data_IF_206021814391
#
_entry.id   IF_206021814391
#
_cell.length_a   1.000
_cell.length_b   1.000
_cell.length_c   1.000
_cell.angle_alpha   90.00
_cell.angle_beta   90.00
_cell.angle_gamma   90.00
#
_symmetry.space_group_name_H-M   'P 1'
#
loop_
_entity.id
_entity.type
_entity.pdbx_description
1 polymer ?
#
# COMPACT_ATOMS: atom_id res chain seq x y z
N UNK A 1 -37.34 -6.58 30.51
CA UNK A 1 -37.00 -5.15 29.78
C UNK A 1 -35.77 -5.01 28.91
N UNK A 2 -35.96 -5.03 27.79
CA UNK A 2 -35.18 -4.83 26.70
C UNK A 2 -35.05 -3.61 26.19
N UNK A 3 -34.11 -2.52 26.41
CA UNK A 3 -33.99 -1.04 26.27
C UNK A 3 -33.28 -1.25 24.51
N UNK A 4 -34.10 -1.16 23.83
CA UNK A 4 -34.19 -1.27 22.22
C UNK A 4 -33.31 -0.18 22.01
N UNK A 5 -32.17 0.55 22.16
CA UNK A 5 -31.28 1.48 22.08
C UNK A 5 -31.22 1.51 20.07
N UNK A 6 -32.41 2.17 19.74
CA UNK A 6 -32.32 3.25 18.46
C UNK A 6 -31.00 3.86 18.10
N UNK A 7 -30.54 3.79 17.34
CA UNK A 7 -29.83 4.62 16.53
C UNK A 7 -28.38 4.24 15.85
N UNK A 8 -28.38 2.97 16.52
CA UNK A 8 -26.34 2.67 15.76
C UNK A 8 -27.03 2.16 14.17
N UNK A 9 -27.33 2.75 13.53
CA UNK A 9 -27.27 2.32 11.74
C UNK A 9 -25.75 1.30 11.81
N UNK A 10 -25.71 0.34 12.51
CA UNK A 10 -24.65 -0.41 12.47
C UNK A 10 -23.58 -0.35 10.81
N UNK A 11 -22.52 0.35 10.73
CA UNK A 11 -22.03 0.97 9.90
C UNK A 11 -21.85 0.05 8.68
N UNK A 12 -22.75 0.09 7.38
CA UNK A 12 -22.96 -1.12 6.26
C UNK A 12 -21.38 -1.01 6.09
N UNK A 13 -20.58 -2.32 6.34
CA UNK A 13 -19.23 -2.17 6.45
C UNK A 13 -19.39 -2.51 4.49
N UNK A 14 -19.13 -1.77 3.54
CA UNK A 14 -19.30 -1.16 2.21
C UNK A 14 -17.79 -2.00 2.17
N UNK A 15 -17.82 -2.91 1.85
CA UNK A 15 -16.51 -3.89 0.69
C UNK A 15 -16.18 -2.69 -0.29
N UNK A 16 -14.85 -2.41 -0.03
CA UNK A 16 -14.44 -1.54 -1.06
C UNK A 16 -14.40 -2.30 -2.82
N UNK A 17 -14.84 -2.06 -3.12
CA UNK A 17 -15.51 -2.48 -4.74
C UNK A 17 -13.85 -2.07 -5.64
N UNK A 18 -13.18 -3.09 -6.11
CA UNK A 18 -12.31 -3.30 -6.76
C UNK A 18 -12.32 -3.19 -8.39
N UNK A 19 -12.29 -1.97 -8.94
CA UNK A 19 -12.24 -1.79 -10.59
C UNK A 19 -10.81 -2.24 -11.13
N UNK A 20 -10.86 -3.60 -12.07
CA UNK A 20 -9.88 -3.75 -12.86
C UNK A 20 -9.96 -3.26 -14.31
N UNK A 21 -9.17 -2.01 -14.56
CA UNK A 21 -8.94 -1.39 -15.93
C UNK A 21 -7.86 -1.92 -16.65
N UNK A 22 -6.91 -2.74 -15.95
CA UNK A 22 -5.85 -2.99 -16.29
C UNK A 22 -5.71 -3.97 -17.92
N UNK A 23 -4.89 -4.11 -18.88
CA UNK A 23 -4.92 -4.78 -19.85
C UNK A 23 -3.94 -5.81 -19.80
N UNK A 24 -2.99 -5.68 -18.70
CA UNK A 24 -1.76 -6.35 -18.16
C UNK A 24 -2.00 -7.56 -17.63
N UNK A 25 -1.28 -8.54 -17.81
CA UNK A 25 -1.54 -10.64 -17.19
C UNK A 25 -1.51 -9.87 -15.46
N UNK A 26 -2.57 -10.00 -14.94
CA UNK A 26 -2.17 -9.51 -13.88
C UNK A 26 -2.38 -11.01 -12.75
N UNK A 27 -1.39 -11.57 -11.53
CA UNK A 27 -1.49 -12.58 -11.25
C UNK A 27 -3.20 -13.12 -10.81
N UNK A 28 -3.77 -14.19 -10.78
CA UNK A 28 -4.85 -14.23 -10.62
C UNK A 28 -5.62 -13.86 -9.16
N UNK A 29 -4.47 -14.21 -8.37
CA UNK A 29 -4.84 -14.02 -6.67
C UNK A 29 -5.03 -12.42 -5.97
N UNK A 30 -4.81 -11.74 -7.44
CA UNK A 30 -4.76 -10.15 -6.72
C UNK A 30 -5.75 -9.81 -6.13
N UNK A 31 -7.14 -10.29 -6.57
CA UNK A 31 -8.45 -9.40 -6.32
C UNK A 31 -7.82 -9.86 -4.49
N UNK A 32 -8.00 -11.27 -4.13
CA UNK A 32 -8.25 -12.35 -3.51
C UNK A 32 -7.02 -11.61 -2.19
N UNK A 33 -5.67 -11.17 -2.86
CA UNK A 33 -4.45 -10.19 -1.67
C UNK A 33 -5.21 -9.33 -1.32
N UNK A 34 -5.43 -8.33 -2.05
CA UNK A 34 -6.25 -6.93 -1.63
C UNK A 34 -7.20 -6.85 -1.00
N UNK A 35 -8.24 -7.68 -0.81
CA UNK A 35 -8.83 -8.46 -0.09
C UNK A 35 -8.28 -8.54 1.30
N UNK A 36 -7.39 -9.47 1.41
CA UNK A 36 -7.01 -9.85 2.81
C UNK A 36 -6.33 -8.80 3.15
N UNK A 37 -5.08 -8.46 2.34
CA UNK A 37 -4.75 -6.42 3.20
C UNK A 37 -5.78 -5.96 3.59
N UNK A 38 -6.88 -5.54 3.25
CA UNK A 38 -7.80 -4.76 3.33
C UNK A 38 -8.39 -5.40 4.51
N UNK A 39 -8.67 -6.48 4.86
CA UNK A 39 -9.41 -7.68 6.18
C UNK A 39 -7.95 -6.87 7.16
N UNK A 40 -7.22 -6.62 7.40
CA UNK A 40 -6.48 -7.06 8.34
C UNK A 40 -5.98 -5.72 8.97
N UNK A 41 -6.06 -4.29 8.09
CA UNK A 41 -6.26 -3.14 8.55
C UNK A 41 -7.54 -2.64 9.39
N UNK A 42 -7.48 -2.05 10.36
CA UNK A 42 -9.21 -1.74 10.98
C UNK A 42 -9.92 -0.81 10.14
N UNK A 43 -11.43 -1.39 10.24
CA UNK A 43 -12.21 -0.45 8.73
C UNK A 43 -12.27 0.92 8.89
N UNK A 44 -11.99 1.65 10.16
CA UNK A 44 -11.83 2.73 10.45
C UNK A 44 -10.59 3.48 9.34
N UNK A 45 -9.46 2.83 9.20
CA UNK A 45 -8.58 3.75 8.43
C UNK A 45 -8.93 3.54 7.24
N UNK A 46 -9.65 2.88 6.55
CA UNK A 46 -10.18 3.35 4.97
C UNK A 46 -11.56 3.64 4.82
N UNK A 47 -12.12 4.27 6.14
CA UNK A 47 -14.12 4.37 5.92
C UNK A 47 -13.90 5.47 5.31
N UNK A 48 -14.99 5.32 4.20
CA UNK A 48 -15.54 5.81 3.11
C UNK A 48 -14.22 5.84 1.82
N UNK A 49 -13.46 5.13 1.55
CA UNK A 49 -13.13 5.22 0.60
C UNK A 49 -14.35 4.07 -0.07
N UNK A 50 -14.30 4.19 -1.63
CA UNK A 50 -15.38 3.66 -2.40
C UNK A 50 -14.86 2.34 -3.48
N UNK A 51 -13.71 2.56 -4.02
CA UNK A 51 -13.09 1.77 -4.95
C UNK A 51 -11.78 1.76 -4.90
N UNK A 52 -10.58 0.80 -5.07
CA UNK A 52 -9.53 0.60 -5.73
C UNK A 52 -9.76 0.41 -7.29
N UNK A 53 -8.95 1.62 -7.58
CA UNK A 53 -9.11 0.88 -9.53
C UNK A 53 -7.56 0.57 -9.65
N UNK A 54 -7.26 -0.36 -10.73
CA UNK A 54 -6.27 -1.26 -11.08
C UNK A 54 -6.12 -0.56 -12.37
N UNK A 55 -4.96 0.07 -12.92
CA UNK A 55 -4.47 0.80 -14.50
C UNK A 55 -2.90 0.16 -15.09
N UNK A 56 -3.05 0.18 -15.90
CA UNK A 56 -1.83 -0.03 -16.49
C UNK A 56 -0.73 0.71 -15.97
N UNK A 57 -0.98 2.19 -16.10
CA UNK A 57 -0.25 3.10 -15.72
C UNK A 57 -1.15 4.49 -15.21
N UNK A 58 -0.70 5.16 -14.46
CA UNK A 58 -1.55 6.19 -13.93
C UNK A 58 -0.97 7.65 -14.81
N UNK A 59 -2.16 8.16 -15.17
CA UNK A 59 -2.26 9.30 -15.69
C UNK A 59 -3.35 10.46 -15.45
N UNK A 60 -3.00 11.19 -14.46
CA UNK A 60 -3.50 12.48 -14.09
C UNK A 60 -2.78 13.87 -14.69
N UNK A 61 -4.23 14.67 -14.81
CA UNK A 61 -3.63 15.72 -15.60
C UNK A 61 -2.84 16.62 -14.53
N UNK A 62 -2.77 16.39 -12.98
CA UNK A 62 -2.11 17.22 -12.38
C UNK A 62 -0.60 16.88 -11.88
N UNK A 63 -0.67 15.29 -12.83
CA UNK A 63 0.85 15.33 -12.50
C UNK A 63 1.90 16.01 -13.72
N UNK A 64 1.37 15.89 -14.36
CA UNK A 64 1.72 16.97 -15.82
C UNK A 64 2.50 18.56 -15.72
N UNK A 65 1.11 18.76 -14.55
CA UNK A 65 1.88 20.20 -13.83
C UNK A 65 3.12 20.25 -13.30
N UNK A 66 3.63 19.25 -12.36
CA UNK A 66 4.58 19.10 -11.17
C UNK A 66 5.97 19.55 -12.27
N UNK A 67 6.65 20.51 -11.58
CA UNK A 67 8.22 20.81 -12.21
C UNK A 67 8.91 19.29 -11.32
N UNK A 68 8.97 18.93 -10.84
CA UNK A 68 9.09 17.88 -10.27
C UNK A 68 9.74 16.86 -11.45
N UNK A 69 10.53 16.25 -11.91
CA UNK A 69 10.85 14.87 -12.65
C UNK A 69 10.52 13.92 -11.87
N UNK A 70 9.53 12.78 -12.21
CA UNK A 70 8.92 12.05 -11.60
C UNK A 70 9.81 10.48 -12.31
N UNK A 71 10.83 10.35 -11.79
CA UNK A 71 11.69 9.07 -12.05
C UNK A 71 11.22 7.96 -12.39
N UNK A 72 10.33 7.09 -13.11
CA UNK A 72 9.55 6.27 -13.37
C UNK A 72 8.21 6.44 -12.96
N UNK A 73 7.65 5.21 -13.47
CA UNK A 73 5.94 5.03 -13.44
C UNK A 73 5.20 5.04 -11.70
N UNK A 74 4.56 6.57 -11.65
CA UNK A 74 4.15 6.07 -10.26
C UNK A 74 3.25 4.52 -9.69
N UNK A 75 3.41 3.91 -8.64
CA UNK A 75 2.81 2.88 -8.37
C UNK A 75 1.68 2.91 -8.05
N UNK A 76 1.28 4.03 -7.36
CA UNK A 76 -0.45 4.53 -6.98
C UNK A 76 -0.28 5.55 -6.25
N UNK A 77 -1.96 6.76 -6.78
CA UNK A 77 -2.11 7.57 -6.40
C UNK A 77 -3.23 7.64 -5.61
N UNK A 78 -3.56 8.52 -4.25
CA UNK A 78 -4.92 8.67 -4.11
C UNK A 78 -5.61 9.95 -4.16
N UNK A 79 -6.64 9.60 -4.43
CA UNK A 79 -7.65 10.31 -4.86
C UNK A 79 -8.57 10.68 -3.46
N UNK A 80 -8.06 12.11 -3.05
CA UNK A 80 -9.39 13.02 -2.01
C UNK A 80 -10.31 13.05 -2.29
N UNK A 81 -11.77 12.98 -1.03
CA UNK A 81 -12.67 13.41 -1.82
C UNK A 81 -12.85 14.77 -2.06
N UNK A 82 -13.76 14.92 -3.40
CA UNK A 82 -13.66 16.18 -4.71
C UNK A 82 -15.26 16.43 -5.12
N UNK A 83 -15.99 17.12 -3.72
CA UNK A 83 -17.63 17.01 -4.36
C UNK A 83 -17.68 16.25 -3.49
N UNK A 84 -18.75 15.56 -5.07
CA UNK A 84 -19.54 14.57 -4.36
C UNK A 84 -18.80 13.19 -5.01
N UNK A 85 -17.34 12.85 -5.27
CA UNK A 85 -17.03 12.02 -5.33
C UNK A 85 -16.33 11.23 -3.95
N UNK A 86 -16.24 10.32 -3.65
CA UNK A 86 -15.97 9.73 -2.35
C UNK A 86 -14.56 9.25 -2.75
N UNK A 87 -13.60 9.49 -1.93
CA UNK A 87 -12.02 8.88 -1.82
C UNK A 87 -11.70 7.70 -2.62
N UNK A 88 -11.16 7.85 -3.55
CA UNK A 88 -10.56 6.05 -4.21
C UNK A 88 -8.95 6.08 -4.48
N UNK A 89 -8.51 4.61 -4.48
CA UNK A 89 -7.24 4.50 -4.92
C UNK A 89 -7.61 3.80 -6.74
N UNK A 90 -6.10 4.32 -7.29
CA UNK A 90 -5.55 4.13 -8.35
C UNK A 90 -4.43 3.58 -8.00
N UNK A 91 -4.05 2.51 -8.90
CA UNK A 91 -2.95 1.41 -8.68
C UNK A 91 -1.93 1.16 -10.07
N UNK A 92 -1.01 1.78 -10.32
CA UNK A 92 -0.41 1.41 -11.25
C UNK A 92 0.26 -0.24 -11.68
N UNK A 93 -0.56 -1.55 -12.30
CA UNK A 93 0.07 -2.61 -12.43
C UNK A 93 1.37 -2.87 -13.76
N UNK A 94 1.53 -1.92 -14.27
CA UNK A 94 2.33 -1.72 -15.36
C UNK A 94 4.19 -1.49 -14.41
N UNK A 95 3.62 -0.01 -13.23
CA UNK A 95 4.71 -0.17 -12.31
C UNK A 95 5.47 -1.04 -11.36
N UNK A 96 3.80 -1.69 -11.33
CA UNK A 96 4.24 -3.28 -9.92
C UNK A 96 4.74 -4.33 -10.55
N UNK A 97 4.40 -4.80 -11.89
CA UNK A 97 5.09 -5.78 -12.57
C UNK A 97 6.33 -5.58 -13.71
N UNK A 98 6.42 -4.38 -13.81
CA UNK A 98 7.43 -3.68 -14.61
C UNK A 98 7.64 -5.01 -15.81
N UNK A 99 6.38 -4.59 -16.82
CA UNK A 99 6.32 -5.61 -17.94
C UNK A 99 7.37 -5.01 -19.22
N UNK A 100 7.98 -4.44 -18.87
CA UNK A 100 8.28 -3.62 -20.50
C UNK A 100 10.01 -4.08 -19.94
N UNK A 101 11.08 -4.61 -18.61
CA UNK A 101 12.02 -4.83 -18.51
C UNK A 101 12.38 -6.51 -18.96
N UNK A 102 13.74 -6.47 -18.38
CA UNK A 102 14.13 -7.69 -18.65
C UNK A 102 13.52 -9.15 -18.26
N UNK A 103 13.87 -10.25 -18.65
CA UNK A 103 12.94 -11.39 -17.96
C UNK A 103 13.38 -11.65 -16.40
N UNK A 104 14.33 -11.38 -15.76
CA UNK A 104 14.97 -11.38 -14.78
C UNK A 104 13.79 -10.75 -13.78
N UNK A 105 14.42 -8.89 -14.16
CA UNK A 105 13.32 -7.89 -13.50
C UNK A 105 12.00 -8.53 -12.86
N UNK A 106 11.25 -9.38 -14.47
CA UNK A 106 9.74 -9.31 -14.78
C UNK A 106 9.47 -10.45 -13.93
N UNK A 107 10.67 -11.71 -13.44
CA UNK A 107 10.33 -12.49 -12.45
C UNK A 107 10.30 -12.13 -11.46
N UNK A 108 11.51 -10.93 -10.87
CA UNK A 108 11.53 -10.71 -9.72
C UNK A 108 10.36 -9.91 -9.20
N UNK A 109 9.72 -8.86 -10.08
CA UNK A 109 8.75 -8.21 -9.99
C UNK A 109 7.66 -9.07 -9.71
N UNK A 110 7.02 -10.45 -9.99
CA UNK A 110 6.08 -10.86 -9.89
C UNK A 110 6.23 -11.42 -8.34
N UNK A 111 7.59 -12.37 -8.83
CA UNK A 111 7.84 -12.73 -6.78
C UNK A 111 7.61 -11.94 -5.73
N UNK A 112 7.97 -10.68 -5.87
CA UNK A 112 7.68 -9.18 -4.95
C UNK A 112 6.15 -9.09 -4.97
N UNK A 113 5.30 -9.20 -5.63
CA UNK A 113 4.31 -8.59 -6.45
C UNK A 113 3.16 -8.46 -5.33
N UNK A 114 3.48 -9.46 -4.52
CA UNK A 114 2.38 -9.49 -3.44
C UNK A 114 2.60 -8.70 -2.35
N UNK A 115 3.58 -8.35 -1.82
CA UNK A 115 4.45 -7.54 -0.79
C UNK A 115 4.22 -6.25 -1.62
N UNK A 116 4.70 -5.74 -2.85
CA UNK A 116 4.55 -4.28 -3.19
C UNK A 116 3.10 -4.31 -3.37
N UNK A 117 2.28 -4.97 -3.19
CA UNK A 117 0.84 -4.40 -3.52
C UNK A 117 0.41 -4.00 -2.09
N UNK A 118 0.65 -5.07 -1.26
CA UNK A 118 0.86 -4.49 0.66
C UNK A 118 1.45 -3.35 0.98
N UNK A 119 2.94 -3.38 0.68
CA UNK A 119 3.26 -1.57 0.81
C UNK A 119 2.46 -0.44 0.07
N UNK A 120 2.32 -0.96 -0.80
CA UNK A 120 1.60 0.42 -1.73
C UNK A 120 0.15 0.35 -0.75
N UNK A 121 -0.84 -0.71 -0.96
CA UNK A 121 -1.78 -0.35 -0.10
C UNK A 121 -1.78 0.27 1.43
N UNK A 122 -0.96 0.28 2.47
CA UNK A 122 -0.44 0.33 3.08
C UNK A 122 -0.50 1.74 3.27
N UNK A 123 0.61 2.45 2.54
CA UNK A 123 0.74 3.96 2.01
C UNK A 123 -0.21 4.78 1.44
N UNK A 124 -1.53 4.41 1.10
CA UNK A 124 -2.35 4.42 0.37
C UNK A 124 -3.56 4.61 1.49
N UNK A 125 -4.02 3.94 1.93
CA UNK A 125 -5.11 3.61 3.76
C UNK A 125 -4.14 4.66 4.71
N UNK A 126 -2.29 5.03 4.25
CA UNK A 126 -2.12 5.76 5.55
C UNK A 126 -1.99 7.22 5.15
N UNK A 127 -2.02 7.34 4.08
CA UNK A 127 -2.29 8.83 3.26
C UNK A 127 -3.87 9.03 3.46
N UNK A 128 -5.05 8.58 3.17
CA UNK A 128 -6.36 8.52 3.23
C UNK A 128 -6.45 8.79 4.88
N UNK A 129 -5.82 7.77 5.60
CA UNK A 129 -5.66 8.23 7.37
C UNK A 129 -5.38 9.05 7.90
N UNK A 130 -4.19 9.54 7.63
CA UNK A 130 -3.82 11.29 8.42
C UNK A 130 -4.23 12.53 7.63
N UNK A 131 -4.84 12.25 6.26
CA UNK A 131 -5.26 13.58 5.01
C UNK A 131 -6.86 13.37 6.03
N UNK A 132 -7.54 12.54 6.49
CA UNK A 132 -8.94 12.74 6.33
C UNK A 132 -9.65 12.36 7.44
N UNK A 133 -8.93 11.65 8.58
CA UNK A 133 -9.42 10.89 9.67
C UNK A 133 -8.96 11.78 10.92
N UNK A 134 -7.15 11.94 10.43
CA UNK A 134 -6.14 12.20 12.10
C UNK A 134 -5.98 13.72 11.63
N UNK A 135 -6.91 14.30 12.06
CA UNK A 135 -6.28 15.98 11.67
C UNK A 135 -5.46 16.36 12.88
N UNK A 136 -4.59 15.95 13.51
CA UNK A 136 -4.05 15.94 14.49
C UNK A 136 -2.63 16.13 14.38
N UNK A 137 -1.96 16.19 12.84
CA UNK A 137 -0.75 16.09 12.34
C UNK A 137 -0.61 17.42 11.33
N UNK A 138 0.23 18.05 11.81
CA UNK A 138 0.96 18.83 10.76
C UNK A 138 1.52 18.72 9.47
N UNK A 139 1.14 19.74 8.41
CA UNK A 139 1.50 18.91 7.02
C UNK A 139 3.06 18.48 6.87
N UNK A 140 4.04 19.21 7.21
CA UNK A 140 5.43 18.87 7.34
C UNK A 140 5.47 17.63 8.12
N UNK A 141 4.92 16.62 8.46
CA UNK A 141 5.31 15.36 9.52
C UNK A 141 4.04 14.43 8.83
N UNK A 142 3.53 14.86 7.76
CA UNK A 142 2.28 13.68 7.04
C UNK A 142 3.58 12.94 6.31
N UNK A 143 4.11 13.23 5.82
CA UNK A 143 4.89 11.88 4.44
C UNK A 143 5.74 10.99 6.00
N UNK A 144 6.52 11.48 6.83
CA UNK A 144 7.55 10.85 7.26
C UNK A 144 6.75 9.86 8.20
N UNK A 145 5.13 10.13 8.65
CA UNK A 145 4.27 8.98 9.48
C UNK A 145 3.46 8.68 8.28
N UNK A 146 3.34 8.73 7.19
CA UNK A 146 2.73 7.75 6.05
C UNK A 146 3.70 6.68 5.90
N UNK A 147 5.11 7.20 6.29
CA UNK A 147 6.25 6.20 5.48
C UNK A 147 6.49 5.46 6.87
N UNK A 148 6.33 5.62 7.82
CA UNK A 148 6.11 5.08 9.18
C UNK A 148 5.11 4.17 9.69
N UNK A 149 3.61 4.71 9.18
CA UNK A 149 2.78 3.78 9.20
C UNK A 149 2.95 2.76 8.16
N UNK A 150 3.40 2.85 7.10
CA UNK A 150 3.09 1.85 5.77
C UNK A 150 4.23 0.58 6.04
N UNK A 151 5.49 1.28 6.65
CA UNK A 151 6.62 0.37 6.88
C UNK A 151 6.55 -0.71 8.36
N UNK A 152 5.69 0.07 9.29
CA UNK A 152 5.29 -0.83 10.64
C UNK A 152 4.30 -1.74 10.26
N UNK A 153 3.21 -1.45 9.33
CA UNK A 153 1.95 -2.64 8.83
C UNK A 153 2.52 -3.43 7.39
N UNK A 154 3.50 -3.52 6.95
CA UNK A 154 4.45 -3.83 6.05
C UNK A 154 5.21 -5.19 6.76
N UNK A 155 5.34 -4.68 7.89
CA UNK A 155 6.78 -5.73 9.05
C UNK A 155 5.49 -6.66 9.48
N UNK A 156 4.33 -6.65 9.94
CA UNK A 156 4.12 -7.41 10.72
C UNK A 156 3.11 -8.06 9.44
N UNK A 157 2.55 -7.40 8.87
CA UNK A 157 1.83 -8.33 7.42
C UNK A 157 2.80 -9.19 7.29
N UNK A 158 4.14 -8.95 6.89
CA UNK A 158 4.89 -10.18 6.35
C UNK A 158 5.16 -11.33 7.22
N UNK A 159 5.31 -10.26 8.70
CA UNK A 159 5.16 -11.46 9.42
C UNK A 159 3.97 -12.67 9.47
N UNK A 160 2.92 -11.79 9.68
CA UNK A 160 2.03 -13.37 9.72
C UNK A 160 2.16 -13.95 8.26
N UNK A 161 2.14 -13.61 7.27
CA UNK A 161 2.07 -13.94 5.91
C UNK A 161 3.12 -15.58 5.97
N UNK A 162 4.60 -15.18 6.77
CA UNK A 162 5.53 -15.71 6.76
C UNK A 162 5.37 -16.46 7.76
N UNK A 163 4.46 -16.39 9.18
CA UNK A 163 4.21 -17.23 10.09
C UNK A 163 3.88 -19.04 10.00
N UNK A 164 3.87 -19.19 9.02
CA UNK A 164 3.85 -20.80 8.47
C UNK A 164 4.99 -21.36 7.64
N UNK A 165 5.73 -20.62 7.19
CA UNK A 165 6.35 -20.93 6.23
C UNK A 165 7.58 -21.36 6.71
N UNK A 166 8.44 -22.56 6.17
CA UNK A 166 9.85 -22.71 6.31
C UNK A 166 10.70 -21.85 6.44
N UNK A 167 10.74 -20.46 5.36
CA UNK A 167 11.89 -19.45 5.63
C UNK A 167 11.53 -18.77 6.70
N UNK A 168 10.14 -18.71 7.42
CA UNK A 168 10.15 -17.90 8.76
C UNK A 168 11.04 -18.75 9.93
N UNK A 169 10.81 -20.23 10.10
CA UNK A 169 11.63 -20.76 10.82
C UNK A 169 12.82 -21.16 10.98
N UNK A 170 13.49 -21.19 9.77
CA UNK A 170 14.94 -20.54 9.51
C UNK A 170 15.16 -19.17 9.76
N UNK A 171 14.47 -17.93 9.33
CA UNK A 171 15.27 -16.66 9.49
C UNK A 171 14.87 -15.76 10.61
N UNK A 172 13.95 -16.40 11.22
CA UNK A 172 13.12 -15.66 12.79
C UNK A 172 14.47 -15.43 13.75
N UNK A 173 15.36 -16.59 13.87
CA UNK A 173 16.40 -16.41 14.89
C UNK A 173 17.83 -15.52 14.37
N UNK A 174 17.69 -15.43 13.20
CA UNK A 174 19.08 -14.61 12.33
C UNK A 174 18.67 -12.99 12.46
N UNK A 175 17.14 -12.99 12.44
CA UNK A 175 16.75 -11.47 12.20
C UNK A 175 17.74 -10.52 13.29
N UNK A 176 18.10 -10.62 14.39
CA UNK A 176 18.46 -9.47 15.09
C UNK A 176 20.17 -9.15 13.76
N UNK A 177 21.09 -10.01 13.56
CA UNK A 177 22.08 -10.41 13.33
C UNK A 177 21.51 -9.69 11.30
N UNK A 178 20.88 -9.93 10.43
CA UNK A 178 20.54 -9.28 9.51
C UNK A 178 20.14 -7.84 9.61
N UNK A 179 19.56 -7.67 10.91
CA UNK A 179 18.71 -6.05 10.87
C UNK A 179 20.38 -5.31 11.36
N UNK A 180 21.22 -6.32 11.69
CA UNK A 180 22.57 -5.03 12.43
C UNK A 180 23.08 -5.02 10.79
N UNK A 181 23.77 -5.94 9.82
CA UNK A 181 23.87 -5.92 8.69
C UNK A 181 23.49 -4.82 7.81
N UNK A 182 21.76 -4.90 7.89
CA UNK A 182 21.20 -3.85 6.58
C UNK A 182 21.28 -2.26 7.35
N UNK A 183 21.62 -2.29 8.87
CA UNK A 183 22.03 -0.64 8.94
C UNK A 183 23.37 -0.21 8.74
N UNK A 184 24.10 -1.52 8.55
CA UNK A 184 25.73 -0.94 8.58
C UNK A 184 26.15 -0.98 7.11
N UNK A 185 25.16 -2.30 6.60
CA UNK A 185 24.68 -1.58 4.76
C UNK A 185 24.50 -0.31 4.17
N UNK A 186 23.31 0.28 5.05
CA UNK A 186 22.58 1.54 4.46
C UNK A 186 23.53 2.87 5.17
N UNK A 187 24.50 2.44 5.83
CA UNK A 187 25.35 3.31 6.44
C UNK A 187 26.64 3.64 5.68
N UNK A 188 27.08 2.48 5.25
CA UNK A 188 28.24 2.74 3.89
C UNK A 188 27.35 3.17 2.83
N UNK A 189 26.48 2.97 2.03
CA UNK A 189 25.66 3.32 1.15
C UNK A 189 25.13 4.78 1.13
N UNK A 190 25.37 5.60 2.26
CA UNK A 190 25.00 6.55 2.58
C UNK A 190 26.05 7.58 2.83
N UNK A 191 27.12 6.82 3.08
CA UNK A 191 28.52 7.13 3.59
C UNK A 191 29.16 7.47 1.84
N UNK A 192 28.97 6.31 0.87
CA UNK A 192 29.48 6.46 -0.49
C UNK A 192 28.95 7.56 -1.56
N UNK A 193 27.15 8.38 -1.29
CA UNK A 193 26.61 8.91 -1.65
C UNK A 193 27.04 10.48 -1.24
N UNK A 194 27.81 10.66 -0.31
CA UNK A 194 28.37 12.10 -0.06
C UNK A 194 29.65 12.29 -1.18
#
# INVERSE_FOLDING_TARGET
MAIETAGQKAAKVTKIRIDNGSTLTIPKDTEATINKILDFLPVEQYRGVEKIKLVDFINDPRLKNMDTPLKGDLPGLYHPRAGNQAPWFEMSMGALLQPTETYIKKFMAKSSFKGNIAGLMFSLVGQHYYLTQKHSIKRTALEPQIRQYAEKNLKVWSEKQSEGSFRAKLFKPFRPYLERWAKWLNKKAAESKK
#
